data_IF_494350441237
#
_entry.id   IF_494350441237
#
_cell.length_a   1.000
_cell.length_b   1.000
_cell.length_c   1.000
_cell.angle_alpha   90.00
_cell.angle_beta   90.00
_cell.angle_gamma   90.00
#
_symmetry.space_group_name_H-M   'P 1'
#
loop_
_entity.id
_entity.type
_entity.pdbx_description
1 polymer ?
#
# COMPACT_ATOMS: atom_id res chain seq x y z
N UNK A 1 -22.02 47.55 -1.34
CA UNK A 1 -20.14 47.04 -0.89
C UNK A 1 -20.77 46.04 -0.20
N UNK A 2 -20.03 44.69 -0.33
CA UNK A 2 -20.47 43.40 -0.56
C UNK A 2 -19.52 42.83 0.64
N UNK A 3 -20.39 41.89 1.43
CA UNK A 3 -19.96 41.01 2.53
C UNK A 3 -20.70 39.98 2.45
N UNK A 4 -19.50 38.94 1.53
CA UNK A 4 -19.77 37.61 1.52
C UNK A 4 -19.43 37.28 2.59
N UNK A 5 -20.29 36.40 3.23
CA UNK A 5 -20.38 35.46 4.21
C UNK A 5 -19.44 33.94 3.92
N UNK A 6 -18.11 33.89 4.73
CA UNK A 6 -17.76 32.87 4.06
C UNK A 6 -17.81 31.49 5.47
N UNK A 7 -18.86 30.50 4.71
CA UNK A 7 -19.21 29.79 5.16
C UNK A 7 -17.94 29.07 5.31
N UNK A 8 -17.68 28.49 6.22
CA UNK A 8 -16.02 27.72 6.74
C UNK A 8 -17.39 26.28 6.63
N UNK A 9 -16.43 26.13 5.16
CA UNK A 9 -16.71 24.37 4.96
C UNK A 9 -15.79 23.39 5.97
N UNK A 10 -16.18 23.21 7.33
CA UNK A 10 -15.94 22.41 8.32
C UNK A 10 -16.03 21.02 7.34
N UNK A 11 -15.48 20.16 6.55
CA UNK A 11 -15.18 19.30 6.22
C UNK A 11 -14.90 18.14 6.68
N UNK A 12 -15.59 17.00 7.70
CA UNK A 12 -14.91 16.38 8.86
C UNK A 12 -14.16 15.14 7.97
N UNK A 13 -12.46 15.39 8.71
CA UNK A 13 -11.86 14.56 7.97
C UNK A 13 -12.49 13.44 7.91
N UNK A 14 -12.37 12.56 7.09
CA UNK A 14 -13.27 11.12 6.98
C UNK A 14 -11.86 10.48 7.46
N UNK A 15 -12.48 10.02 8.41
CA UNK A 15 -11.38 8.82 9.34
C UNK A 15 -11.67 7.83 9.28
N UNK A 16 -11.14 7.70 7.92
CA UNK A 16 -11.23 5.98 7.71
C UNK A 16 -10.85 4.98 8.64
N UNK A 17 -11.85 4.03 9.04
CA UNK A 17 -11.90 3.06 10.20
C UNK A 17 -10.87 2.49 9.81
N UNK A 18 -9.55 2.65 9.90
CA UNK A 18 -8.28 1.49 10.07
C UNK A 18 -8.82 0.29 10.77
N UNK A 19 -9.37 -0.13 10.06
CA UNK A 19 -9.48 -1.68 10.51
C UNK A 19 -9.04 -2.31 9.83
N UNK A 20 -7.45 -2.59 10.03
CA UNK A 20 -6.57 -3.40 9.73
C UNK A 20 -6.90 -4.90 9.56
N UNK A 21 -7.18 -5.13 8.77
CA UNK A 21 -7.79 -6.40 8.52
C UNK A 21 -6.75 -7.88 8.60
N UNK A 22 -6.89 -8.77 8.93
CA UNK A 22 -5.99 -10.04 8.79
C UNK A 22 -5.71 -10.15 7.46
N UNK A 23 -4.64 -10.69 7.35
CA UNK A 23 -4.19 -10.61 5.62
C UNK A 23 -4.68 -11.71 4.95
N UNK A 24 -5.90 -11.30 4.22
CA UNK A 24 -6.50 -13.23 3.60
C UNK A 24 -5.42 -13.59 3.05
N UNK A 25 -5.17 -14.99 2.85
CA UNK A 25 -4.44 -15.76 1.84
C UNK A 25 -4.37 -15.40 0.55
N UNK A 26 -5.60 -14.93 -0.13
CA UNK A 26 -5.67 -15.03 -1.22
C UNK A 26 -4.76 -13.55 -1.62
N UNK A 27 -4.77 -12.39 -0.67
CA UNK A 27 -3.90 -10.95 -1.30
C UNK A 27 -2.61 -11.44 -0.73
N UNK A 28 -2.53 -12.21 0.14
CA UNK A 28 -0.70 -12.25 0.56
C UNK A 28 -0.20 -13.31 -1.07
N UNK A 29 -1.33 -14.22 -1.66
CA UNK A 29 -0.65 -15.30 -2.55
C UNK A 29 -0.41 -14.20 -4.04
N UNK A 30 -1.56 -13.75 -4.28
CA UNK A 30 -1.54 -12.22 -5.15
C UNK A 30 -0.12 -11.50 -5.01
N UNK A 31 -0.02 -10.45 -3.76
CA UNK A 31 1.29 -9.67 -3.60
C UNK A 31 2.32 -10.39 -3.67
N UNK A 32 2.56 -11.77 -3.40
CA UNK A 32 3.73 -12.81 -3.53
C UNK A 32 4.13 -12.93 -5.02
N UNK A 33 2.90 -13.41 -5.54
CA UNK A 33 2.87 -13.38 -7.18
C UNK A 33 3.82 -12.11 -7.97
N UNK A 34 3.11 -11.07 -7.79
CA UNK A 34 3.44 -9.79 -8.37
C UNK A 34 5.28 -9.20 -7.99
N UNK A 35 5.27 -9.57 -6.70
CA UNK A 35 6.75 -9.26 -6.63
C UNK A 35 7.77 -9.97 -7.29
N UNK A 36 7.48 -11.56 -7.18
CA UNK A 36 8.53 -12.28 -7.94
C UNK A 36 8.65 -12.16 -9.55
N UNK A 37 7.51 -12.37 -10.16
CA UNK A 37 7.62 -11.69 -11.40
C UNK A 37 8.23 -10.25 -11.41
N UNK A 38 8.15 -9.18 -10.93
CA UNK A 38 8.94 -7.62 -10.74
C UNK A 38 10.46 -8.79 -10.82
N UNK A 39 10.66 -8.92 -9.79
CA UNK A 39 11.95 -9.51 -9.08
C UNK A 39 12.67 -10.22 -10.49
N UNK A 40 12.93 -11.18 -11.12
CA UNK A 40 13.04 -12.13 -12.13
C UNK A 40 13.34 -10.99 -12.77
N UNK A 41 12.12 -10.41 -13.69
CA UNK A 41 12.24 -9.46 -15.17
C UNK A 41 12.28 -8.61 -15.38
N UNK A 42 12.60 -7.71 -14.02
CA UNK A 42 12.75 -6.10 -14.32
C UNK A 42 13.54 -5.98 -12.79
N UNK A 43 13.91 -6.17 -11.99
CA UNK A 43 14.81 -5.77 -10.59
C UNK A 43 15.54 -7.00 -10.08
N UNK A 44 15.90 -7.71 -11.18
CA UNK A 44 17.20 -8.90 -10.76
C UNK A 44 17.70 -9.15 -9.45
N UNK A 45 16.53 -9.06 -8.61
CA UNK A 45 16.94 -9.75 -6.61
C UNK A 45 16.52 -8.73 -6.37
N UNK A 46 16.59 -7.44 -6.31
CA UNK A 46 16.20 -6.51 -5.30
C UNK A 46 14.96 -6.19 -4.53
N UNK A 47 14.08 -6.90 -4.95
CA UNK A 47 13.11 -7.34 -4.08
C UNK A 47 12.96 -8.22 -2.64
N UNK A 48 13.99 -9.31 -2.96
CA UNK A 48 13.99 -9.89 -2.11
C UNK A 48 13.30 -9.87 -0.65
N UNK A 49 13.98 -8.71 -0.18
CA UNK A 49 13.68 -7.95 1.38
C UNK A 49 12.06 -8.00 1.13
N UNK A 50 11.31 -7.37 -0.16
CA UNK A 50 9.98 -7.12 -0.07
C UNK A 50 9.24 -8.28 0.12
N UNK A 51 9.72 -9.29 -0.89
CA UNK A 51 8.82 -10.31 -0.46
C UNK A 51 8.78 -11.33 0.96
N UNK A 52 10.41 -11.02 1.52
CA UNK A 52 10.12 -11.79 2.88
C UNK A 52 9.10 -10.90 3.84
N UNK A 53 9.18 -9.63 3.42
CA UNK A 53 7.86 -8.67 4.23
C UNK A 53 6.67 -9.35 4.31
N UNK A 54 6.35 -9.34 2.51
CA UNK A 54 4.83 -10.23 2.76
C UNK A 54 4.49 -11.31 3.17
N UNK A 55 5.53 -12.47 3.15
CA UNK A 55 5.65 -13.64 3.80
C UNK A 55 5.29 -13.40 5.79
N UNK A 56 6.23 -12.33 6.04
CA UNK A 56 5.73 -11.82 7.47
C UNK A 56 4.42 -10.89 7.86
N UNK A 57 3.78 -10.42 6.90
CA UNK A 57 2.83 -9.35 6.96
C UNK A 57 1.44 -10.64 7.82
N UNK A 58 0.94 -10.19 8.37
CA UNK A 58 0.04 -10.31 9.54
C UNK A 58 -1.06 -9.48 9.15
N UNK A 59 -1.38 -8.37 8.50
CA UNK A 59 -2.16 -7.25 8.32
C UNK A 59 -2.54 -7.01 6.68
N UNK A 60 -3.64 -6.39 5.75
CA UNK A 60 -3.66 -6.29 4.71
C UNK A 60 -3.04 -4.55 4.55
N UNK A 61 -3.18 -3.66 5.61
CA UNK A 61 -2.51 -3.02 5.71
C UNK A 61 -0.46 -2.73 5.58
N UNK A 62 -0.03 -3.75 6.20
CA UNK A 62 1.48 -4.17 5.51
C UNK A 62 1.97 -4.69 4.44
N UNK A 63 1.12 -5.70 4.08
CA UNK A 63 1.11 -5.96 2.67
C UNK A 63 0.93 -4.95 1.63
N UNK A 64 0.04 -3.74 1.90
CA UNK A 64 -0.12 -2.67 0.99
C UNK A 64 0.92 -1.69 1.20
N UNK A 65 1.80 -1.41 2.42
CA UNK A 65 3.10 -0.88 2.60
C UNK A 65 4.04 -1.48 1.57
N UNK A 66 4.03 -2.93 1.68
CA UNK A 66 5.29 -2.86 0.96
C UNK A 66 5.06 -3.60 -0.82
N UNK A 67 3.83 -3.41 -0.41
CA UNK A 67 3.77 -3.01 -2.59
C UNK A 67 4.21 -1.54 -2.73
N UNK A 68 4.10 -1.12 -2.11
CA UNK A 68 3.92 0.74 -1.93
C UNK A 68 5.46 1.22 -1.85
N UNK A 69 6.14 0.53 -1.17
CA UNK A 69 8.00 0.76 -1.41
C UNK A 69 8.66 -0.05 -2.41
N UNK A 70 7.99 -1.20 -2.85
CA UNK A 70 8.51 -1.84 -3.65
C UNK A 70 8.05 -1.07 -5.45
N UNK A 71 7.10 -0.77 -5.32
CA UNK A 71 6.30 0.22 -6.62
C UNK A 71 7.72 1.51 -6.77
N UNK A 72 7.69 1.91 -5.28
CA UNK A 72 8.63 3.53 -5.96
C UNK A 72 10.06 2.89 -6.39
N UNK A 73 10.76 1.39 -6.22
CA UNK A 73 11.85 1.02 -6.84
C UNK A 73 11.35 1.19 -8.58
N UNK A 74 10.53 0.77 -8.97
CA UNK A 74 10.21 0.46 -10.70
C UNK A 74 9.91 1.93 -11.15
N UNK A 75 9.87 2.90 -9.99
CA UNK A 75 9.97 4.54 -10.92
C UNK A 75 10.74 5.24 -11.06
N UNK A 76 12.08 4.32 -10.99
CA UNK A 76 13.58 4.94 -10.91
C UNK A 76 14.17 4.32 -12.59
#
# INVERSE_FOLDING_TARGET
MSSAERQSHDTPAQKRPSRSHKAEPTLRASALFALRVYNSHILEGLLDEHIRAVMHARTEEQIREVIALADGLLRR
#
